data_IF_525900936483
#
_entry.id   IF_525900936483
#
_cell.length_a   1.000
_cell.length_b   1.000
_cell.length_c   1.000
_cell.angle_alpha   90.00
_cell.angle_beta   90.00
_cell.angle_gamma   90.00
#
_symmetry.space_group_name_H-M   'P 1'
#
loop_
_entity.id
_entity.type
_entity.pdbx_description
1 polymer ?
#
# COMPACT_ATOMS: atom_id res chain seq x y z
N UNK A 1 3.26 1.55 -19.63
CA UNK A 1 4.51 1.00 -18.28
C UNK A 1 3.41 -0.27 -17.69
N UNK A 2 4.40 -0.94 -17.21
CA UNK A 2 4.17 -2.14 -16.48
C UNK A 2 4.36 -1.84 -14.91
N UNK A 3 3.12 -1.53 -14.30
CA UNK A 3 3.84 -1.97 -12.66
C UNK A 3 2.79 -2.97 -11.92
N UNK A 4 3.89 -4.15 -11.51
CA UNK A 4 3.45 -5.74 -10.68
C UNK A 4 3.84 -4.76 -9.66
N UNK A 5 2.76 -4.63 -8.54
CA UNK A 5 2.54 -4.41 -7.10
C UNK A 5 2.59 -6.14 -6.43
N UNK A 6 3.69 -6.35 -5.69
CA UNK A 6 3.18 -7.25 -5.04
C UNK A 6 3.29 -7.30 -3.41
N UNK A 7 2.95 -8.51 -2.85
CA UNK A 7 2.87 -8.46 -1.74
C UNK A 7 4.79 -7.83 -0.34
N UNK A 8 5.42 -7.66 -1.28
CA UNK A 8 6.67 -6.75 -0.70
C UNK A 8 7.31 -6.40 -1.81
N UNK A 9 7.37 -6.18 -2.37
CA UNK A 9 7.94 -4.86 -3.85
C UNK A 9 7.01 -4.34 -4.89
N UNK A 10 7.60 -3.51 -5.47
CA UNK A 10 6.61 -3.34 -6.54
C UNK A 10 7.54 -2.85 -7.66
N UNK A 11 7.45 -3.49 -8.74
CA UNK A 11 8.54 -3.63 -10.26
C UNK A 11 7.50 -2.50 -11.13
N UNK A 12 8.49 -1.31 -11.72
CA UNK A 12 8.21 -0.50 -12.58
C UNK A 12 8.95 -1.30 -13.89
N UNK A 13 8.45 -1.16 -14.82
CA UNK A 13 8.64 -1.28 -16.46
C UNK A 13 8.39 -0.57 -17.50
N UNK A 14 9.48 0.48 -18.19
CA UNK A 14 8.71 0.75 -19.39
C UNK A 14 8.79 0.38 -20.62
N UNK A 15 7.94 -0.04 -21.59
CA UNK A 15 7.86 -0.64 -22.70
C UNK A 15 7.06 -0.25 -24.03
N UNK A 16 7.85 -0.02 -25.14
CA UNK A 16 7.07 0.11 -26.31
C UNK A 16 7.10 -1.04 -27.03
N UNK A 17 5.92 -0.75 -28.03
CA UNK A 17 5.56 -1.69 -28.83
C UNK A 17 6.09 -1.26 -30.46
N UNK A 18 6.61 -1.99 -30.69
CA UNK A 18 7.89 -1.43 -31.92
C UNK A 18 7.09 -1.61 -33.63
N UNK A 19 6.45 -3.23 -33.46
CA UNK A 19 5.54 -3.94 -33.94
C UNK A 19 4.73 -4.95 -33.78
N UNK A 20 3.65 -5.49 -34.38
CA UNK A 20 2.37 -6.35 -33.92
C UNK A 20 2.80 -7.56 -35.00
N UNK A 21 3.50 -7.54 -35.89
CA UNK A 21 3.58 -8.73 -36.39
C UNK A 21 4.90 -8.84 -37.53
N UNK A 22 5.19 -9.79 -36.61
CA UNK A 22 5.64 -10.09 -35.17
C UNK A 22 5.46 -9.29 -34.02
N UNK A 23 5.28 -9.54 -33.18
CA UNK A 23 4.97 -9.22 -32.00
C UNK A 23 6.65 -8.34 -31.38
N UNK A 24 7.13 -7.01 -31.77
CA UNK A 24 8.52 -6.47 -31.08
C UNK A 24 8.22 -5.55 -30.28
N UNK A 25 9.24 -5.90 -29.09
CA UNK A 25 8.72 -4.41 -27.85
C UNK A 25 9.97 -4.01 -27.62
N UNK A 26 10.56 -3.19 -27.08
CA UNK A 26 11.40 -2.39 -26.58
C UNK A 26 11.53 -1.63 -25.66
N UNK A 27 12.46 -2.24 -24.53
CA UNK A 27 12.36 -1.27 -23.34
C UNK A 27 13.05 -0.18 -23.54
N UNK A 28 12.39 1.01 -22.84
CA UNK A 28 12.47 2.51 -22.83
C UNK A 28 13.11 2.89 -21.44
N UNK A 29 12.96 2.00 -20.46
CA UNK A 29 14.01 2.43 -19.46
C UNK A 29 14.05 1.01 -18.04
N UNK A 30 15.28 0.80 -17.86
CA UNK A 30 15.37 0.01 -16.88
C UNK A 30 14.19 -0.35 -15.48
N UNK A 31 13.95 -1.60 -14.89
CA UNK A 31 13.13 -1.94 -14.55
C UNK A 31 13.79 -1.25 -13.10
N UNK A 32 12.56 -0.94 -12.21
CA UNK A 32 12.65 -0.15 -11.24
C UNK A 32 12.12 -1.08 -10.09
N UNK A 33 12.69 -1.67 -8.67
CA UNK A 33 12.05 -2.47 -7.49
C UNK A 33 12.21 -1.01 -6.89
N UNK A 34 11.02 -1.16 -5.76
CA UNK A 34 10.70 -0.54 -4.56
C UNK A 34 10.54 -1.69 -3.87
N UNK A 35 10.73 -1.34 -2.17
CA UNK A 35 9.96 -2.53 -1.48
C UNK A 35 8.75 -1.79 -0.70
N UNK A 36 7.86 -1.32 -1.41
CA UNK A 36 6.43 -0.81 -1.29
C UNK A 36 5.40 -1.78 -1.34
N UNK A 37 5.33 -3.57 -1.53
CA UNK A 37 4.32 -4.12 -1.11
C UNK A 37 3.38 -3.81 -0.35
N UNK A 38 1.98 -5.03 -0.04
CA UNK A 38 1.03 -4.57 0.51
C UNK A 38 1.49 -5.27 1.77
N UNK A 39 2.51 -5.32 2.28
CA UNK A 39 3.10 -5.72 3.86
C UNK A 39 3.44 -4.33 4.31
N UNK A 40 3.67 -3.25 3.32
CA UNK A 40 4.24 -1.82 3.79
C UNK A 40 3.11 -0.78 4.70
N UNK A 41 1.83 -1.35 4.29
CA UNK A 41 0.38 -1.14 4.72
C UNK A 41 0.61 -1.50 6.16
N UNK A 42 0.50 -2.19 6.23
CA UNK A 42 0.45 -3.02 7.75
C UNK A 42 1.51 -3.04 8.54
N UNK A 43 2.70 -2.52 8.06
CA UNK A 43 3.80 -1.97 8.96
C UNK A 43 3.92 -0.75 9.42
N UNK A 44 3.01 -0.02 8.86
CA UNK A 44 2.72 1.47 8.67
C UNK A 44 1.62 1.50 9.76
N UNK A 45 0.56 0.58 9.60
CA UNK A 45 -0.34 0.76 10.55
C UNK A 45 0.32 0.90 12.00
N UNK A 46 0.67 -0.93 12.26
CA UNK A 46 1.38 -1.16 13.10
C UNK A 46 2.16 0.11 14.02
N UNK A 47 3.12 0.67 13.07
CA UNK A 47 3.80 1.68 13.13
C UNK A 47 2.76 2.82 14.20
N UNK A 48 2.11 3.39 13.37
CA UNK A 48 1.21 4.20 14.02
C UNK A 48 0.43 4.20 15.41
N UNK A 49 -0.27 2.77 15.32
CA UNK A 49 -1.16 2.35 16.23
C UNK A 49 -0.39 1.87 17.47
N UNK A 50 1.01 1.68 17.61
CA UNK A 50 1.68 1.12 18.67
C UNK A 50 2.11 2.34 19.27
N UNK A 51 2.65 3.77 18.36
CA UNK A 51 3.25 4.73 18.37
C UNK A 51 2.10 5.52 19.36
N UNK A 52 0.84 5.69 18.86
CA UNK A 52 0.14 5.99 19.52
C UNK A 52 -0.21 5.71 21.36
N UNK A 53 -0.23 4.49 21.07
CA UNK A 53 0.03 3.99 22.58
C UNK A 53 0.95 3.30 23.19
N UNK A 54 2.02 3.94 22.94
CA UNK A 54 3.44 3.57 23.72
C UNK A 54 3.58 4.98 25.03
N UNK A 55 2.76 5.17 25.14
CA UNK A 55 2.52 6.16 26.20
C UNK A 55 1.86 5.16 27.54
N UNK A 56 1.15 4.06 26.49
CA UNK A 56 0.54 2.96 27.91
C UNK A 56 0.95 1.76 27.63
N UNK A 57 2.41 1.74 27.17
CA UNK A 57 3.33 0.41 27.27
C UNK A 57 2.62 -0.47 28.09
N UNK A 58 3.07 -0.20 28.99
CA UNK A 58 2.95 -1.20 30.36
C UNK A 58 1.78 -1.37 31.11
N UNK A 59 0.90 -0.84 31.07
CA UNK A 59 -0.65 -1.17 31.05
C UNK A 59 -0.77 -1.83 30.47
N UNK A 60 -0.88 -2.00 28.54
CA UNK A 60 -1.10 -2.73 27.18
C UNK A 60 -0.65 -4.61 28.12
N UNK A 61 0.69 -4.03 27.95
CA UNK A 61 1.45 -5.43 28.19
C UNK A 61 0.69 -5.97 29.44
N UNK A 62 0.79 -5.53 30.41
CA UNK A 62 0.08 -5.91 31.41
C UNK A 62 -1.17 -6.64 31.36
N UNK A 63 -2.30 -6.29 31.22
CA UNK A 63 -3.58 -6.57 30.45
C UNK A 63 -2.74 -8.15 29.71
N UNK A 64 -2.45 -7.84 28.08
CA UNK A 64 -2.13 -8.98 27.67
C UNK A 64 -1.68 -10.55 28.13
N UNK A 65 -0.61 -9.87 29.33
CA UNK A 65 -0.15 -10.85 30.37
C UNK A 65 -1.32 -11.81 31.14
N UNK A 66 -2.45 -11.53 31.08
CA UNK A 66 -3.37 -12.32 31.53
C UNK A 66 -4.12 -13.25 30.64
N UNK A 67 -4.06 -12.97 29.38
CA UNK A 67 -4.56 -14.28 28.24
C UNK A 67 -3.47 -15.14 27.27
N UNK A 68 -2.02 -14.60 27.72
CA UNK A 68 -0.71 -14.92 27.04
C UNK A 68 0.44 -14.55 27.73
N UNK A 69 1.07 -15.13 28.71
CA UNK A 69 2.11 -14.55 29.18
C UNK A 69 3.52 -14.28 28.20
N UNK A 70 3.56 -14.29 27.52
CA UNK A 70 4.83 -14.40 25.92
C UNK A 70 4.38 -13.41 25.78
N UNK A 71 3.44 -12.93 25.72
CA UNK A 71 2.90 -11.64 25.09
C UNK A 71 3.91 -10.20 25.37
N UNK A 72 4.92 -10.12 24.35
CA UNK A 72 5.64 -8.74 24.20
C UNK A 72 5.10 -7.86 23.38
N UNK A 73 5.75 -6.45 23.26
CA UNK A 73 5.73 -5.93 21.72
C UNK A 73 5.62 -5.69 20.74
N UNK A 74 7.03 -6.65 20.13
CA UNK A 74 6.74 -7.17 18.94
C UNK A 74 5.70 -7.96 18.65
N UNK A 75 5.55 -9.17 19.44
CA UNK A 75 4.76 -10.14 19.16
C UNK A 75 3.39 -9.66 18.78
N UNK A 76 2.69 -8.06 20.05
CA UNK A 76 1.54 -7.38 19.91
C UNK A 76 1.50 -7.02 17.88
N UNK A 77 2.82 -6.07 17.98
CA UNK A 77 2.59 -5.28 16.59
C UNK A 77 2.59 -6.81 15.75
N UNK A 78 3.09 -8.16 15.74
CA UNK A 78 2.98 -8.81 14.81
C UNK A 78 1.51 -9.38 14.44
N UNK A 79 0.78 -9.34 15.50
CA UNK A 79 -0.60 -9.97 15.90
C UNK A 79 -1.65 -8.53 15.21
N UNK A 80 -0.98 -7.43 15.24
CA UNK A 80 -1.67 -6.28 14.82
C UNK A 80 -1.78 -6.67 13.05
N UNK A 81 -0.47 -6.68 12.74
CA UNK A 81 -0.28 -6.96 11.25
C UNK A 81 -1.34 -8.14 10.79
N UNK A 82 -1.51 -9.06 11.50
CA UNK A 82 -1.72 -9.89 11.27
C UNK A 82 -3.51 -10.00 11.17
N UNK A 83 -4.44 -9.23 12.05
CA UNK A 83 -5.65 -8.84 12.53
C UNK A 83 -5.75 -7.78 11.22
N UNK A 84 -4.83 -7.45 11.01
CA UNK A 84 -4.96 -6.05 9.96
C UNK A 84 -5.49 -6.56 8.59
N UNK A 85 -4.91 -7.62 8.45
CA UNK A 85 -5.12 -8.18 6.68
C UNK A 85 -6.67 -7.89 6.58
N UNK A 86 -7.62 -8.15 6.85
CA UNK A 86 -9.13 -8.11 6.13
C UNK A 86 -9.75 -7.00 6.24
N UNK A 87 -9.17 -5.93 7.31
CA UNK A 87 -9.81 -4.65 7.18
C UNK A 87 -9.19 -3.93 6.12
N UNK A 88 -7.43 -4.01 5.70
CA UNK A 88 -6.86 -3.49 4.61
C UNK A 88 -7.19 -3.98 3.47
N UNK A 89 -8.09 -5.16 3.20
CA UNK A 89 -8.38 -5.93 1.83
C UNK A 89 -10.18 -5.21 1.30
N UNK A 90 -10.78 -5.13 2.32
CA UNK A 90 -12.00 -4.61 2.15
C UNK A 90 -12.09 -3.31 2.41
N UNK A 91 -11.01 -2.29 2.19
CA UNK A 91 -10.73 -1.20 2.45
C UNK A 91 -11.16 -0.20 1.29
N UNK A 92 -12.51 0.63 0.77
CA UNK A 92 -12.91 1.42 0.00
C UNK A 92 -12.56 2.94 -0.01
N UNK A 93 -12.58 3.41 1.40
CA UNK A 93 -12.40 4.69 1.60
C UNK A 93 -13.81 5.15 0.84
N UNK A 94 -15.02 4.81 1.21
CA UNK A 94 -16.12 5.39 1.09
C UNK A 94 -16.97 5.73 2.20
N UNK A 95 -17.31 6.61 2.51
CA UNK A 95 -18.17 6.92 3.86
C UNK A 95 -16.89 7.24 4.87
N UNK A 96 -17.51 6.90 5.98
CA UNK A 96 -17.25 6.52 7.49
C UNK A 96 -17.16 4.73 7.89
N UNK A 97 -16.18 4.26 6.73
CA UNK A 97 -15.66 3.21 6.93
C UNK A 97 -14.76 2.95 8.31
N UNK A 98 -15.43 2.28 9.27
CA UNK A 98 -14.60 1.77 10.57
C UNK A 98 -14.56 0.47 10.64
N UNK A 99 -13.23 -0.05 11.11
CA UNK A 99 -12.93 -1.48 11.12
C UNK A 99 -12.41 -2.03 12.46
N UNK A 100 -13.29 -3.28 13.30
CA UNK A 100 -13.01 -3.47 14.76
C UNK A 100 -11.51 -4.66 14.32
N UNK A 101 -10.75 -4.42 14.90
CA UNK A 101 -9.87 -5.52 14.98
C UNK A 101 -9.69 -6.58 16.53
N UNK A 102 -9.96 -7.41 16.92
CA UNK A 102 -10.01 -8.57 17.74
C UNK A 102 -8.30 -9.23 18.09
N UNK A 103 -7.86 -8.42 19.20
CA UNK A 103 -6.81 -8.70 20.35
C UNK A 103 -7.33 -9.14 21.27
N UNK A 104 -7.80 -10.37 21.96
CA UNK A 104 -7.83 -10.41 23.31
C UNK A 104 -6.52 -10.63 24.58
N UNK A 105 -7.00 -10.09 25.40
CA UNK A 105 -6.40 -9.22 26.39
C UNK A 105 -6.18 -7.62 26.50
N UNK A 106 -6.72 -7.15 25.21
CA UNK A 106 -6.27 -5.32 25.30
C UNK A 106 -6.94 -5.05 26.32
N UNK A 107 -6.60 -3.51 27.18
CA UNK A 107 -7.28 -3.28 27.78
C UNK A 107 -8.25 -2.58 27.56
N UNK A 108 -9.19 -1.72 27.83
CA UNK A 108 -9.98 -0.66 27.73
C UNK A 108 -9.70 0.64 28.09
N UNK A 109 -9.23 1.25 26.75
CA UNK A 109 -9.02 2.66 26.71
C UNK A 109 -9.41 3.53 25.44
N UNK A 110 -10.72 3.81 25.52
CA UNK A 110 -11.61 4.90 24.57
C UNK A 110 -10.61 5.92 23.50
N UNK A 111 -10.09 6.56 24.46
CA UNK A 111 -9.23 7.23 24.10
C UNK A 111 -8.18 6.74 23.49
N UNK A 112 -7.37 5.88 23.26
CA UNK A 112 -7.22 5.15 22.48
C UNK A 112 -7.33 4.26 21.36
N UNK A 113 -8.44 4.29 21.06
CA UNK A 113 -9.29 3.47 19.83
C UNK A 113 -9.16 2.10 20.30
N UNK A 114 -9.61 1.87 22.07
CA UNK A 114 -9.95 0.81 22.44
C UNK A 114 -11.06 0.59 23.18
N UNK A 115 -12.28 0.82 22.67
CA UNK A 115 -13.58 1.30 23.18
C UNK A 115 -14.02 0.09 23.71
N UNK A 116 -13.88 -0.96 24.01
CA UNK A 116 -14.12 -2.52 24.82
C UNK A 116 -12.32 -3.17 24.64
N UNK A 117 -12.17 -3.81 25.87
CA UNK A 117 -11.48 -5.14 25.71
C UNK A 117 -11.40 -5.92 24.54
N UNK A 118 -10.26 -5.79 24.57
CA UNK A 118 -9.90 -6.88 23.26
C UNK A 118 -10.11 -6.61 21.61
N UNK A 119 -10.61 -5.35 21.83
CA UNK A 119 -10.83 -4.41 20.17
C UNK A 119 -10.18 -3.25 20.12
N UNK A 120 -9.97 -3.01 18.82
CA UNK A 120 -9.10 -2.05 18.14
C UNK A 120 -10.09 -1.70 16.97
N UNK A 121 -10.53 0.13 17.70
CA UNK A 121 -11.67 0.69 16.37
C UNK A 121 -10.26 1.30 15.25
N UNK A 122 -10.77 1.26 14.36
CA UNK A 122 -9.28 1.71 12.86
C UNK A 122 -10.70 2.41 11.77
N UNK A 123 -10.49 3.63 12.20
CA UNK A 123 -11.13 4.77 11.98
C UNK A 123 -10.93 4.76 10.16
N UNK A 124 -11.27 5.01 9.25
CA UNK A 124 -10.71 5.68 7.89
C UNK A 124 -9.44 6.47 7.80
N UNK A 125 -9.50 7.40 8.34
CA UNK A 125 -8.49 8.05 8.54
C UNK A 125 -7.02 7.86 9.11
N UNK A 126 -6.87 6.40 9.88
CA UNK A 126 -6.09 6.02 10.48
C UNK A 126 -5.38 4.79 8.81
N UNK A 127 -6.85 4.41 8.07
CA UNK A 127 -6.64 3.47 6.61
C UNK A 127 -5.91 4.05 5.83
N UNK A 128 -6.67 4.78 5.62
CA UNK A 128 -6.08 6.50 4.67
C UNK A 128 -4.17 6.79 4.70
N UNK A 129 -4.06 7.01 6.34
CA UNK A 129 -2.92 7.31 6.11
C UNK A 129 -1.57 6.11 6.29
N UNK A 130 -2.61 5.05 6.85
CA UNK A 130 -1.17 3.55 6.72
C UNK A 130 -1.45 3.20 5.12
N UNK A 131 -2.03 3.61 4.18
CA UNK A 131 -1.74 3.41 2.63
C UNK A 131 -0.91 4.55 1.89
N UNK A 132 -0.87 5.87 2.79
CA UNK A 132 -0.33 6.93 2.26
C UNK A 132 1.21 6.59 1.67
N UNK A 133 2.23 5.89 2.53
CA UNK A 133 3.38 5.89 1.96
C UNK A 133 3.47 5.32 0.85
N UNK A 134 3.02 3.68 0.68
CA UNK A 134 3.13 2.81 -0.12
C UNK A 134 2.33 3.86 -1.65
N UNK A 135 1.29 4.52 -1.23
CA UNK A 135 0.91 5.14 -2.51
C UNK A 135 1.92 6.46 -2.93
N UNK A 136 2.82 6.94 -2.12
CA UNK A 136 3.41 8.16 -2.45
C UNK A 136 4.57 7.41 -3.50
N UNK A 137 5.44 6.43 -2.48
CA UNK A 137 6.43 5.83 -3.18
C UNK A 137 5.79 5.17 -4.88
N UNK A 138 4.87 4.35 -4.67
CA UNK A 138 4.63 4.00 -6.19
C UNK A 138 4.12 5.47 -7.03
N UNK A 139 3.46 6.39 -6.79
CA UNK A 139 3.24 7.34 -7.82
C UNK A 139 4.72 8.41 -8.16
N UNK A 140 5.61 8.14 -7.06
CA UNK A 140 6.90 8.60 -6.92
C UNK A 140 7.71 7.80 -8.22
N UNK A 141 7.95 6.58 -8.65
CA UNK A 141 8.85 5.81 -9.00
C UNK A 141 7.99 5.87 -10.28
N UNK A 142 6.85 5.70 -10.46
CA UNK A 142 6.08 6.01 -11.69
C UNK A 142 6.56 7.61 -12.79
N UNK A 143 6.25 8.62 -11.60
CA UNK A 143 6.86 9.83 -12.29
C UNK A 143 8.15 9.89 -12.36
N UNK A 144 9.00 9.36 -11.80
CA UNK A 144 10.53 9.48 -11.95
C UNK A 144 10.43 8.61 -13.14
N UNK A 145 10.26 7.50 -13.34
CA UNK A 145 10.09 6.68 -14.54
C UNK A 145 9.93 7.59 -16.27
N UNK A 146 8.44 7.98 -15.91
CA UNK A 146 8.30 8.73 -17.05
C UNK A 146 9.26 10.03 -17.27
N UNK A 147 9.65 10.92 -16.38
CA UNK A 147 10.58 12.16 -16.23
C UNK A 147 12.13 11.81 -16.93
N UNK A 148 12.25 10.36 -16.47
CA UNK A 148 13.87 9.82 -17.16
C UNK A 148 13.61 9.50 -18.73
N UNK A 149 12.09 8.67 -19.08
CA UNK A 149 12.26 8.59 -20.48
C UNK A 149 11.89 9.62 -21.32
N UNK A 150 11.25 10.45 -20.80
CA UNK A 150 10.54 12.19 -21.36
C UNK A 150 12.45 12.94 -22.13
N UNK A 151 13.47 13.01 -20.85
CA UNK A 151 14.50 13.35 -20.62
C UNK A 151 15.32 12.72 -22.20
N UNK A 152 15.15 11.23 -22.04
CA UNK A 152 15.97 10.38 -23.44
C UNK A 152 15.37 10.79 -24.39
N UNK A 153 14.00 10.72 -24.52
CA UNK A 153 13.06 11.59 -25.80
C UNK A 153 13.43 12.85 -26.52
N UNK A 154 13.82 13.72 -25.61
CA UNK A 154 14.03 15.01 -25.44
C UNK A 154 15.92 14.87 -26.38
N UNK A 155 16.44 14.23 -26.15
CA UNK A 155 18.03 13.79 -26.74
C UNK A 155 17.92 12.88 -28.01
N UNK A 156 16.34 12.25 -28.62
CA UNK A 156 16.19 11.45 -29.14
C UNK A 156 16.55 10.31 -29.18
N UNK A 157 16.86 9.93 -28.00
CA UNK A 157 17.00 8.19 -27.69
C UNK A 157 15.95 7.74 -27.69
N UNK A 158 14.82 8.08 -27.41
CA UNK A 158 13.48 7.41 -27.65
C UNK A 158 12.35 7.94 -28.58
N UNK A 159 11.39 7.81 -29.06
CA UNK A 159 11.06 8.25 -30.18
C UNK A 159 9.04 8.67 -29.29
N UNK A 160 9.38 7.46 -28.42
CA UNK A 160 7.82 7.72 -27.58
C UNK A 160 7.46 7.61 -25.91
N UNK A 161 6.27 8.05 -25.69
CA UNK A 161 6.56 7.95 -23.85
C UNK A 161 5.68 7.25 -23.81
N UNK A 162 5.01 6.74 -22.76
CA UNK A 162 4.33 5.88 -21.99
C UNK A 162 3.34 6.52 -22.12
N UNK A 163 2.11 5.99 -22.36
CA UNK A 163 0.57 6.79 -22.42
C UNK A 163 -0.29 5.90 -21.35
N UNK A 164 0.30 4.62 -21.41
CA UNK A 164 -0.89 3.50 -20.48
C UNK A 164 -0.30 3.14 -19.41
N UNK A 165 -0.72 2.52 -18.19
CA UNK A 165 -0.45 1.71 -17.16
C UNK A 165 -0.84 0.51 -17.16
N UNK A 166 -0.01 -0.53 -17.38
CA UNK A 166 -0.52 -1.74 -17.11
C UNK A 166 -0.67 -2.16 -15.67
N UNK A 167 -1.36 -1.98 -14.67
CA UNK A 167 -1.15 -2.63 -13.21
C UNK A 167 -1.26 -4.10 -13.63
N UNK A 168 -0.52 -4.62 -12.51
CA UNK A 168 -0.05 -5.99 -12.12
C UNK A 168 0.19 -6.72 -10.77
N UNK A 169 -0.45 -7.93 -10.45
CA UNK A 169 0.26 -8.15 -8.85
C UNK A 169 -1.23 -8.08 -7.71
N UNK A 170 -0.71 -8.30 -6.74
CA UNK A 170 -2.32 -8.57 -5.67
C UNK A 170 -2.54 -7.07 -5.26
N UNK A 171 -1.23 -6.25 -5.75
CA UNK A 171 -2.19 -4.28 -5.40
C UNK A 171 -2.54 -3.80 -5.89
N UNK A 172 -2.58 -4.45 -7.72
CA UNK A 172 -3.94 -4.09 -8.55
C UNK A 172 -5.00 -4.18 -8.30
N UNK A 173 -5.56 -5.00 -7.25
CA UNK A 173 -6.62 -6.00 -6.60
C UNK A 173 -7.57 -4.37 -5.43
N UNK A 174 -6.42 -3.59 -5.02
CA UNK A 174 -6.82 -3.20 -4.08
C UNK A 174 -7.52 -1.91 -4.82
N UNK A 175 -8.46 -1.82 -4.34
CA UNK A 175 -9.57 -0.55 -5.35
C UNK A 175 -9.08 0.60 -4.79
N UNK A 176 -8.60 0.87 -3.57
CA UNK A 176 -8.31 2.41 -2.85
C UNK A 176 -7.02 2.74 -3.64
N UNK A 177 -6.31 1.75 -3.39
CA UNK A 177 -4.83 1.99 -4.25
C UNK A 177 -5.36 2.23 -6.06
N UNK A 178 -6.01 1.38 -6.48
CA UNK A 178 -5.94 1.86 -7.95
C UNK A 178 -6.64 3.28 -8.36
N UNK A 179 -7.69 3.00 -7.41
CA UNK A 179 -8.33 4.42 -7.48
C UNK A 179 -7.49 5.43 -7.39
N UNK A 180 -6.66 5.69 -6.85
CA UNK A 180 -5.36 6.83 -6.29
C UNK A 180 -4.63 7.04 -6.93
N UNK A 181 -4.08 5.77 -7.78
CA UNK A 181 -3.22 6.01 -9.15
C UNK A 181 -3.96 6.43 -9.90
N UNK A 182 -5.05 6.12 -10.22
CA UNK A 182 -5.73 6.95 -11.70
C UNK A 182 -6.10 8.10 -11.13
N UNK A 183 -6.67 8.75 -10.00
CA UNK A 183 -6.98 9.77 -10.19
C UNK A 183 -5.56 10.95 -10.10
N UNK A 184 -4.48 10.45 -9.93
CA UNK A 184 -3.02 11.16 -9.83
C UNK A 184 -2.54 11.07 -11.30
N UNK A 185 -2.52 9.90 -11.89
CA UNK A 185 -1.97 9.84 -13.21
C UNK A 185 -3.07 10.11 -14.63
N UNK A 186 -4.24 9.57 -14.49
CA UNK A 186 -5.35 10.02 -15.81
C UNK A 186 -5.41 11.86 -16.24
N UNK A 187 -5.04 12.10 -15.27
CA UNK A 187 -4.83 13.83 -15.60
C UNK A 187 -3.80 14.50 -16.32
N UNK A 188 -2.95 13.54 -16.21
CA UNK A 188 -1.19 13.85 -16.83
C UNK A 188 -1.35 12.78 -18.10
N UNK A 189 -2.21 12.76 -18.63
CA UNK A 189 -2.58 11.43 -20.26
C UNK A 189 -2.12 10.04 -19.93
N UNK A 190 -2.18 9.24 -18.52
CA UNK A 190 -1.68 8.11 -18.66
C UNK A 190 -2.76 7.22 -18.50
N UNK A 191 -3.43 6.76 -19.21
CA UNK A 191 -4.22 5.31 -18.92
C UNK A 191 -4.01 4.59 -18.29
N UNK A 192 -5.04 4.08 -17.16
CA UNK A 192 -4.42 3.00 -16.35
C UNK A 192 -5.21 2.10 -16.04
N UNK A 193 -5.09 0.77 -16.76
CA UNK A 193 -5.65 -0.60 -16.98
C UNK A 193 -5.22 -1.67 -15.76
N UNK A 194 -6.25 -1.98 -15.38
CA UNK A 194 -6.06 -3.09 -14.15
C UNK A 194 -6.29 -4.35 -14.95
N UNK A 195 -6.04 -5.37 -14.01
CA UNK A 195 -6.38 -6.88 -14.72
C UNK A 195 -7.82 -6.95 -15.12
N UNK A 196 -8.92 -7.57 -15.79
CA UNK A 196 -9.62 -7.79 -15.84
C UNK A 196 -9.60 -9.28 -15.42
N UNK A 197 -10.42 -9.17 -14.55
CA UNK A 197 -10.75 -10.62 -13.41
C UNK A 197 -11.51 -11.20 -14.14
#
# INVERSE_FOLDING_TARGET
MIGDIGAGSADFEAWEIVDVHPLRVRQLHASQTEWCGARTINVEFRRRFLQSISDRKEAVLSSLRTVDTTMDWQTLGERLEASFEGAKKDFRAEGDDSYILRIPGLPNMPEKSMPRGGRIEVDADLMRESHQPQLNTIIQVIRDTLRAIERRRSHGLVESCPDELLMAGGGGNNNYICRKIRETLEPDGISVSLPTA
#
